data_IF_933139490350
#
_entry.id   IF_933139490350
#
_cell.length_a   1.000
_cell.length_b   1.000
_cell.length_c   1.000
_cell.angle_alpha   90.00
_cell.angle_beta   90.00
_cell.angle_gamma   90.00
#
_symmetry.space_group_name_H-M   'P 1'
#
loop_
_entity.id
_entity.type
_entity.pdbx_description
1 polymer ?
#
# COMPACT_ATOMS: atom_id res chain seq x y z
N UNK A 1 28.76 35.86 40.67
CA UNK A 1 27.52 35.61 40.62
C UNK A 1 26.81 34.60 39.57
N UNK A 2 27.54 35.35 38.55
CA UNK A 2 26.65 34.53 36.57
C UNK A 2 27.61 33.27 36.63
N UNK A 3 28.61 32.43 37.28
CA UNK A 3 29.05 31.16 36.79
C UNK A 3 27.57 30.47 38.12
N UNK A 4 27.44 30.76 39.88
CA UNK A 4 26.50 29.89 40.08
C UNK A 4 25.04 29.70 39.37
N UNK A 5 24.50 30.85 38.77
CA UNK A 5 23.42 30.95 38.14
C UNK A 5 23.23 29.96 36.29
N UNK A 6 24.55 29.85 35.70
CA UNK A 6 24.83 29.49 35.03
C UNK A 6 24.48 27.90 34.93
N UNK A 7 25.50 27.75 36.55
CA UNK A 7 25.49 26.15 36.68
C UNK A 7 23.55 25.68 37.07
N UNK A 8 23.25 26.15 37.61
CA UNK A 8 21.45 26.11 37.97
C UNK A 8 20.80 26.55 36.82
N UNK A 9 20.93 26.61 35.37
CA UNK A 9 20.22 27.03 34.70
C UNK A 9 20.43 25.27 33.78
N UNK A 10 21.89 25.17 33.91
CA UNK A 10 22.42 23.84 33.14
C UNK A 10 21.78 22.75 33.82
N UNK A 11 21.90 22.52 35.41
CA UNK A 11 20.90 21.41 35.98
C UNK A 11 19.80 21.53 35.87
N UNK A 12 19.01 22.31 35.92
CA UNK A 12 17.60 22.62 35.21
C UNK A 12 16.96 22.24 34.12
N UNK A 13 17.74 22.34 33.07
CA UNK A 13 17.95 22.03 31.66
C UNK A 13 17.93 20.35 31.70
N UNK A 14 19.15 20.04 32.33
CA UNK A 14 19.80 18.24 32.15
C UNK A 14 17.95 17.15 33.24
N UNK A 15 17.68 18.02 34.33
CA UNK A 15 16.40 17.32 35.15
C UNK A 15 15.02 17.33 33.93
N UNK A 16 14.42 18.73 33.14
CA UNK A 16 13.71 18.71 32.20
C UNK A 16 13.58 17.44 30.55
N UNK A 17 14.99 17.28 30.19
CA UNK A 17 15.37 16.35 29.21
C UNK A 17 15.42 14.83 30.03
N UNK A 18 15.38 14.83 31.12
CA UNK A 18 15.56 13.69 31.57
C UNK A 18 13.99 13.17 31.99
N UNK A 19 12.94 14.29 32.57
CA UNK A 19 12.00 13.96 32.90
C UNK A 19 10.70 13.68 31.30
N UNK A 20 11.05 14.77 29.92
CA UNK A 20 10.35 14.29 28.87
C UNK A 20 11.31 12.71 28.27
N UNK A 21 11.88 12.14 28.22
CA UNK A 21 12.97 10.76 28.18
C UNK A 21 11.70 9.75 28.81
N UNK A 22 11.41 9.81 30.34
CA UNK A 22 11.05 9.28 30.55
C UNK A 22 9.67 8.75 30.19
N UNK A 23 8.81 9.65 29.65
CA UNK A 23 7.81 9.63 29.43
C UNK A 23 6.83 8.78 28.35
N UNK A 24 8.67 8.24 27.52
CA UNK A 24 8.62 7.69 26.56
C UNK A 24 8.02 6.15 26.52
N UNK A 25 8.09 5.87 27.40
CA UNK A 25 7.87 4.02 27.86
C UNK A 25 6.28 4.09 28.71
N UNK A 26 5.59 4.77 27.73
CA UNK A 26 3.73 4.56 27.78
C UNK A 26 3.51 2.69 27.12
N UNK A 27 4.02 1.75 28.25
CA UNK A 27 3.34 0.63 27.93
C UNK A 27 1.76 0.73 27.04
N UNK A 28 1.71 1.03 26.03
CA UNK A 28 0.41 0.28 25.53
C UNK A 28 0.19 -0.56 25.92
N UNK A 29 -1.11 0.14 27.24
CA UNK A 29 -2.08 -1.21 27.52
C UNK A 29 -2.57 -1.71 26.57
N UNK A 30 -2.24 -3.52 25.98
CA UNK A 30 -2.73 -3.98 25.46
C UNK A 30 -4.28 -4.40 26.46
N UNK A 31 -5.27 -4.00 26.26
CA UNK A 31 -6.67 -4.30 26.79
C UNK A 31 -6.83 -5.77 25.54
N UNK A 32 -6.75 -6.82 26.18
CA UNK A 32 -7.74 -7.90 25.61
C UNK A 32 -8.64 -7.13 25.03
N UNK A 33 -9.20 -6.50 24.13
CA UNK A 33 -10.22 -6.20 23.36
C UNK A 33 -10.60 -8.20 22.52
N UNK A 34 -10.44 -9.02 23.83
CA UNK A 34 -10.90 -10.49 23.22
C UNK A 34 -12.37 -10.31 23.52
N UNK A 35 -13.10 -9.75 22.03
CA UNK A 35 -14.57 -10.29 21.33
C UNK A 35 -14.80 -9.20 20.27
N UNK A 36 -14.27 -8.00 19.67
CA UNK A 36 -14.73 -7.58 18.85
C UNK A 36 -13.80 -7.84 17.60
N UNK A 37 -12.25 -7.41 17.73
CA UNK A 37 -11.36 -7.79 16.98
C UNK A 37 -11.65 -8.90 15.95
N UNK A 38 -11.69 -9.98 16.81
CA UNK A 38 -11.74 -11.39 16.25
C UNK A 38 -13.26 -11.64 15.65
N UNK A 39 -14.05 -10.83 15.98
CA UNK A 39 -15.37 -10.91 15.35
C UNK A 39 -15.30 -10.27 13.79
N UNK A 40 -14.64 -9.31 13.97
CA UNK A 40 -14.24 -7.92 12.69
C UNK A 40 -13.56 -8.80 11.62
N UNK A 41 -12.57 -9.40 11.98
CA UNK A 41 -11.70 -10.36 11.01
C UNK A 41 -12.51 -11.60 10.70
N UNK A 42 -13.32 -11.77 10.96
CA UNK A 42 -14.33 -13.38 11.00
C UNK A 42 -14.96 -12.83 9.65
N UNK A 43 -15.90 -11.73 10.12
CA UNK A 43 -16.45 -10.90 9.01
C UNK A 43 -16.02 -10.42 7.98
N UNK A 44 -14.93 -9.98 7.99
CA UNK A 44 -14.01 -9.34 7.18
C UNK A 44 -13.53 -11.00 5.94
N UNK A 45 -13.10 -12.22 6.18
CA UNK A 45 -12.97 -13.36 5.70
C UNK A 45 -14.31 -13.59 5.12
N UNK A 46 -15.48 -13.68 5.80
CA UNK A 46 -16.79 -14.01 4.94
C UNK A 46 -17.21 -13.18 3.75
N UNK A 47 -16.63 -11.70 3.83
CA UNK A 47 -17.13 -11.03 3.06
C UNK A 47 -16.26 -10.97 2.00
N UNK A 48 -14.82 -10.90 2.13
CA UNK A 48 -13.56 -11.58 1.41
C UNK A 48 -13.66 -12.89 -0.10
N UNK A 49 -14.39 -13.59 0.79
CA UNK A 49 -15.04 -15.11 -0.03
C UNK A 49 -16.38 -15.18 -0.72
N UNK A 50 -17.09 -14.07 -0.34
CA UNK A 50 -18.59 -13.26 -1.13
C UNK A 50 -17.85 -12.58 -1.93
N UNK A 51 -17.24 -12.04 -1.91
CA UNK A 51 -17.09 -10.90 -3.31
C UNK A 51 -16.01 -12.08 -4.02
N UNK A 52 -15.23 -12.85 -3.92
CA UNK A 52 -14.85 -14.08 -5.04
C UNK A 52 -15.73 -14.37 -5.52
N UNK A 53 -16.38 -15.38 -4.60
CA UNK A 53 -17.82 -15.47 -5.37
C UNK A 53 -18.75 -15.04 -6.30
N UNK A 54 -18.95 -13.88 -5.96
CA UNK A 54 -19.69 -12.82 -6.78
C UNK A 54 -18.84 -12.69 -8.36
N UNK A 55 -17.30 -12.45 -8.14
CA UNK A 55 -16.68 -12.04 -9.31
C UNK A 55 -16.53 -13.32 -10.24
N UNK A 56 -16.76 -14.76 -9.77
CA UNK A 56 -16.68 -16.08 -10.52
C UNK A 56 -18.09 -16.20 -11.47
N UNK A 57 -19.62 -15.38 -10.19
CA UNK A 57 -20.34 -15.07 -10.99
C UNK A 57 -20.59 -14.99 -12.25
N UNK A 58 -19.75 -13.86 -12.66
CA UNK A 58 -19.54 -12.79 -13.57
C UNK A 58 -19.47 -13.55 -14.85
N UNK A 59 -20.09 -12.99 -15.71
CA UNK A 59 -20.30 -13.78 -16.93
C UNK A 59 -18.85 -13.30 -17.73
N UNK A 60 -18.16 -13.24 -18.20
CA UNK A 60 -16.82 -12.70 -19.12
C UNK A 60 -15.61 -13.27 -17.84
N UNK A 61 -15.64 -13.52 -16.54
CA UNK A 61 -14.78 -14.32 -15.59
C UNK A 61 -15.31 -15.83 -15.58
N UNK A 62 -16.41 -16.22 -16.50
CA UNK A 62 -16.44 -17.68 -16.39
C UNK A 62 -16.69 -18.23 -17.99
N UNK A 63 -16.25 -17.28 -18.84
CA UNK A 63 -16.36 -17.66 -20.41
C UNK A 63 -14.89 -17.63 -20.55
N UNK A 64 -14.14 -17.00 -19.69
CA UNK A 64 -12.70 -16.84 -19.57
C UNK A 64 -12.22 -18.32 -18.61
N UNK A 65 -12.94 -18.60 -17.62
CA UNK A 65 -12.29 -19.67 -16.80
C UNK A 65 -12.89 -20.63 -17.93
N UNK A 66 -13.48 -20.78 -18.59
CA UNK A 66 -13.90 -21.59 -19.05
C UNK A 66 -12.80 -22.07 -20.46
N UNK A 67 -12.39 -21.32 -21.23
CA UNK A 67 -11.30 -20.90 -22.32
C UNK A 67 -9.90 -21.40 -21.30
N UNK A 68 -10.11 -21.11 -20.64
CA UNK A 68 -8.60 -22.08 -19.95
C UNK A 68 -8.73 -23.46 -19.41
N UNK A 69 -9.96 -24.02 -19.70
CA UNK A 69 -10.56 -25.62 -19.55
C UNK A 69 -11.17 -25.76 -18.10
N UNK A 70 -11.09 -24.76 -17.45
CA UNK A 70 -11.47 -24.91 -15.85
C UNK A 70 -13.06 -25.31 -15.87
N UNK A 71 -13.48 -26.14 -14.91
CA UNK A 71 -15.02 -26.05 -15.29
C UNK A 71 -15.56 -25.29 -14.22
N UNK A 72 -16.03 -24.38 -14.33
CA UNK A 72 -17.20 -23.14 -13.09
C UNK A 72 -17.25 -23.39 -11.95
N UNK A 73 -18.40 -24.68 -11.76
CA UNK A 73 -18.44 -25.38 -10.64
C UNK A 73 -17.32 -25.66 -9.63
N UNK A 74 -15.95 -26.71 -10.53
CA UNK A 74 -15.04 -26.87 -10.08
C UNK A 74 -14.49 -25.73 -9.29
N UNK A 75 -13.95 -24.68 -10.09
CA UNK A 75 -13.69 -23.29 -9.73
C UNK A 75 -14.05 -23.03 -7.80
N UNK A 76 -15.65 -23.05 -8.12
CA UNK A 76 -16.07 -22.37 -6.92
C UNK A 76 -16.11 -24.03 -5.52
N UNK A 77 -15.95 -24.55 -6.40
CA UNK A 77 -15.80 -25.85 -5.08
C UNK A 77 -14.44 -25.48 -4.11
N UNK A 78 -13.15 -25.36 -5.61
CA UNK A 78 -11.81 -24.72 -4.73
C UNK A 78 -11.78 -23.60 -3.94
N UNK A 79 -12.59 -22.57 -4.55
CA UNK A 79 -13.57 -21.40 -3.87
C UNK A 79 -13.10 -21.68 -2.65
N UNK A 80 -14.45 -22.03 -2.30
CA UNK A 80 -14.80 -22.83 -0.76
C UNK A 80 -14.11 -23.57 0.31
N UNK A 81 -13.02 -24.20 -0.48
CA UNK A 81 -12.02 -25.18 0.18
C UNK A 81 -11.21 -24.60 0.82
N UNK A 82 -10.63 -23.23 -0.03
CA UNK A 82 -9.48 -22.12 0.49
C UNK A 82 -9.57 -21.89 1.95
N UNK A 83 -8.32 -21.67 2.54
CA UNK A 83 -8.78 -21.29 3.92
C UNK A 83 -8.53 -19.36 3.93
N UNK A 84 -9.03 -18.57 5.00
CA UNK A 84 -9.32 -17.82 5.17
C UNK A 84 -8.40 -16.70 4.53
N UNK A 85 -7.08 -16.89 5.20
CA UNK A 85 -5.98 -16.56 4.81
C UNK A 85 -5.02 -16.84 3.28
N UNK A 86 -5.18 -17.62 2.82
CA UNK A 86 -5.47 -17.48 1.27
C UNK A 86 -6.15 -16.55 0.63
N UNK A 87 -7.76 -16.79 0.72
CA UNK A 87 -8.26 -16.27 0.21
C UNK A 87 -7.77 -14.33 0.34
N UNK A 88 -7.73 -14.38 1.57
CA UNK A 88 -6.65 -12.48 1.73
C UNK A 88 -5.62 -11.99 0.59
N UNK A 89 -5.00 -13.62 0.84
CA UNK A 89 -3.53 -13.38 -0.15
C UNK A 89 -4.21 -12.81 -1.52
N UNK A 90 -5.09 -14.13 -2.30
CA UNK A 90 -5.55 -13.74 -3.58
C UNK A 90 -6.35 -12.53 -3.62
N UNK A 91 -7.07 -11.75 -2.92
CA UNK A 91 -7.19 -10.26 -3.00
C UNK A 91 -6.28 -9.35 -3.11
N UNK A 92 -5.17 -9.71 -1.91
CA UNK A 92 -4.41 -8.67 -1.76
C UNK A 92 -3.64 -8.81 -3.39
N UNK A 93 -3.10 -9.71 -3.91
CA UNK A 93 -2.18 -9.90 -5.23
C UNK A 93 -3.35 -9.66 -6.05
N UNK A 94 -4.38 -9.80 -6.42
CA UNK A 94 -5.49 -8.89 -7.22
C UNK A 94 -4.96 -7.41 -7.24
N UNK A 95 -5.32 -6.69 -6.27
CA UNK A 95 -5.05 -5.23 -5.96
C UNK A 95 -3.99 -4.85 -6.13
N UNK A 96 -2.59 -5.82 -5.92
CA UNK A 96 -1.51 -5.19 -6.76
C UNK A 96 -1.35 -5.29 -8.09
N UNK A 97 -2.06 -6.37 -8.64
CA UNK A 97 -2.15 -6.64 -10.42
C UNK A 97 -2.64 -5.38 -10.79
N UNK A 98 -3.74 -4.73 -10.21
CA UNK A 98 -5.36 -3.83 -11.11
C UNK A 98 -4.56 -2.45 -10.58
N UNK A 99 -3.55 -2.34 -9.37
CA UNK A 99 -3.24 -1.02 -9.45
C UNK A 99 -2.01 -0.23 -9.99
N UNK A 100 -1.71 -1.10 -11.07
CA UNK A 100 -0.40 -0.26 -11.84
C UNK A 100 0.90 -0.77 -11.33
N UNK A 101 0.97 -1.62 -10.21
CA UNK A 101 1.67 -1.95 -9.44
C UNK A 101 3.00 -3.52 -9.95
N UNK A 102 1.86 -4.08 -10.74
CA UNK A 102 2.43 -5.03 -11.54
C UNK A 102 3.54 -4.81 -12.19
N UNK A 103 4.07 -6.01 -13.28
CA UNK A 103 5.30 -5.93 -13.92
C UNK A 103 4.94 -4.66 -14.92
N UNK A 104 3.77 -4.88 -15.70
CA UNK A 104 3.30 -3.78 -16.75
C UNK A 104 2.69 -2.52 -16.42
N UNK A 105 3.08 -2.04 -15.38
CA UNK A 105 2.92 -0.55 -14.46
C UNK A 105 4.28 -0.07 -14.78
N UNK A 106 4.99 -0.63 -13.94
CA UNK A 106 6.58 -0.65 -13.67
C UNK A 106 7.18 -0.58 -15.11
N UNK A 107 6.84 -1.06 -15.89
CA UNK A 107 7.20 -0.68 -17.29
C UNK A 107 6.36 0.72 -17.86
N UNK A 108 5.01 0.89 -17.35
CA UNK A 108 4.83 2.31 -18.29
C UNK A 108 5.17 3.28 -17.04
N UNK A 109 5.11 3.12 -15.75
CA UNK A 109 5.87 4.01 -15.08
C UNK A 109 7.33 4.31 -15.39
N UNK A 110 8.37 3.82 -15.81
CA UNK A 110 9.59 3.84 -16.09
C UNK A 110 9.51 4.35 -17.81
N UNK A 111 8.89 3.94 -18.61
CA UNK A 111 8.56 4.94 -19.71
C UNK A 111 7.57 6.01 -19.53
N UNK A 112 7.04 6.75 -18.88
CA UNK A 112 6.56 7.84 -18.47
C UNK A 112 7.90 8.37 -17.51
N UNK A 113 8.56 8.24 -16.94
CA UNK A 113 9.17 8.42 -15.92
C UNK A 113 10.70 9.29 -17.28
N UNK A 114 11.37 8.33 -18.05
CA UNK A 114 12.08 8.75 -18.92
C UNK A 114 11.29 9.95 -19.93
N UNK A 115 10.31 9.69 -20.25
CA UNK A 115 9.42 10.68 -21.25
C UNK A 115 9.46 12.33 -20.53
N UNK A 116 8.74 12.06 -19.28
CA UNK A 116 8.94 13.49 -18.57
C UNK A 116 9.99 13.99 -18.06
N UNK A 117 11.46 13.17 -17.68
CA UNK A 117 12.56 13.69 -17.89
C UNK A 117 13.09 14.74 -19.35
N UNK A 118 13.22 13.50 -20.49
CA UNK A 118 13.54 14.20 -21.49
C UNK A 118 12.45 15.22 -21.92
N UNK A 119 11.20 15.39 -22.12
CA UNK A 119 10.34 16.72 -21.77
C UNK A 119 10.81 17.70 -21.14
N UNK A 120 11.01 17.72 -19.82
CA UNK A 120 12.02 18.72 -19.02
C UNK A 120 13.02 19.14 -19.52
N UNK A 121 13.67 18.46 -19.87
CA UNK A 121 15.36 18.80 -20.98
C UNK A 121 15.08 19.19 -22.18
N UNK A 122 14.10 18.86 -22.60
CA UNK A 122 13.79 19.69 -24.15
C UNK A 122 13.31 21.01 -23.84
N UNK A 123 12.57 21.13 -23.07
CA UNK A 123 12.10 22.20 -22.33
C UNK A 123 13.19 23.52 -22.29
N UNK A 124 13.90 22.57 -21.39
CA UNK A 124 14.97 23.69 -20.82
C UNK A 124 16.23 24.08 -22.45
N UNK A 125 15.95 23.52 -23.21
CA UNK A 125 16.69 23.05 -24.35
C UNK A 125 17.86 22.58 -24.27
N UNK A 126 18.62 21.87 -23.16
CA UNK A 126 19.32 20.93 -23.85
C UNK A 126 19.47 19.95 -23.89
N UNK A 127 17.84 19.35 -25.00
CA UNK A 127 17.92 18.07 -25.64
C UNK A 127 16.78 18.66 -26.52
N UNK A 128 16.92 18.17 -28.13
CA UNK A 128 15.62 18.32 -28.81
C UNK A 128 14.92 17.01 -29.66
N UNK A 129 14.51 16.08 -28.37
CA UNK A 129 13.83 15.14 -29.01
C UNK A 129 12.43 15.27 -29.42
N UNK A 130 11.49 16.49 -28.68
CA UNK A 130 10.39 16.43 -29.20
C UNK A 130 10.01 17.21 -30.09
N UNK A 131 9.55 17.42 -31.29
CA UNK A 131 9.14 18.12 -32.20
C UNK A 131 8.03 19.75 -32.09
N UNK A 132 7.36 19.13 -30.63
CA UNK A 132 6.26 20.19 -30.03
C UNK A 132 6.60 20.96 -28.92
N UNK A 133 7.68 20.47 -28.22
CA UNK A 133 8.19 21.23 -27.31
C UNK A 133 8.94 22.62 -27.92
N UNK A 134 8.41 23.93 -26.80
CA UNK A 134 9.51 24.87 -27.40
C UNK A 134 10.09 25.57 -26.06
N UNK A 135 11.25 25.74 -26.62
CA UNK A 135 12.08 26.46 -24.91
C UNK A 135 11.42 27.67 -24.74
N UNK A 136 11.67 27.36 -23.47
CA UNK A 136 10.97 28.49 -22.42
C UNK A 136 11.60 29.33 -21.99
N UNK A 137 12.91 29.48 -22.47
CA UNK A 137 14.08 30.62 -22.30
C UNK A 137 13.74 31.87 -23.27
N UNK A 138 12.85 31.63 -23.73
CA UNK A 138 13.03 32.87 -25.18
C UNK A 138 11.71 34.19 -24.05
#
# INVERSE_FOLDING_TARGET
MRFATQMKLAATVFMAVQLTLATQTTTAARAEMLSTGAAIDRYAAYADREFLLGELQKKEIRDEIIAQGVDPAEAEARLRALSDREIASIISQMEEDSAGAGAAGAVVGALLTVFIVLLVTDLLCLTSVFKFTRCATR
#
